data_IF_969265578998
#
_entry.id   IF_969265578998
#
_cell.length_a   1.000
_cell.length_b   1.000
_cell.length_c   1.000
_cell.angle_alpha   90.00
_cell.angle_beta   90.00
_cell.angle_gamma   90.00
#
_symmetry.space_group_name_H-M   'P 1'
#
loop_
_entity.id
_entity.type
_entity.pdbx_description
1 polymer ?
#
# COMPACT_ATOMS: atom_id res chain seq x y z
N UNK A 1 10.49 14.26 -40.70
CA UNK A 1 10.33 13.82 -38.99
C UNK A 1 9.16 13.63 -38.46
N UNK A 2 8.27 12.24 -38.67
CA UNK A 2 6.98 12.08 -38.67
C UNK A 2 7.46 11.25 -37.56
N UNK A 3 6.41 12.13 -36.33
CA UNK A 3 6.17 11.42 -35.45
C UNK A 3 5.05 9.48 -35.55
N UNK A 4 5.89 8.92 -35.46
CA UNK A 4 5.12 7.15 -35.37
C UNK A 4 4.38 7.56 -34.56
N UNK A 5 2.83 7.59 -34.70
CA UNK A 5 2.17 7.80 -33.80
C UNK A 5 2.07 6.26 -33.23
N UNK A 6 2.70 5.53 -32.21
CA UNK A 6 2.61 4.40 -31.77
C UNK A 6 1.02 4.37 -31.45
N UNK A 7 0.58 3.41 -31.64
CA UNK A 7 -0.86 2.84 -31.11
C UNK A 7 -0.73 2.45 -29.78
N UNK A 8 -1.46 2.24 -29.03
CA UNK A 8 -1.32 1.58 -28.03
C UNK A 8 -1.04 0.15 -27.75
N UNK A 9 -2.46 -0.39 -28.75
CA UNK A 9 -2.21 -2.00 -29.35
C UNK A 9 -0.41 -1.98 -29.64
N UNK A 10 0.42 -1.18 -30.55
CA UNK A 10 1.64 -1.65 -31.04
C UNK A 10 2.40 -1.62 -29.98
N UNK A 11 2.67 -0.63 -28.53
CA UNK A 11 2.98 -0.19 -27.80
C UNK A 11 3.16 -1.68 -26.60
N UNK A 12 1.50 -1.86 -26.62
CA UNK A 12 1.35 -3.39 -25.69
C UNK A 12 1.81 -4.52 -26.10
N UNK A 13 2.34 -4.99 -27.26
CA UNK A 13 2.70 -6.39 -27.87
C UNK A 13 4.25 -5.72 -27.98
N UNK A 14 4.77 -4.90 -28.18
CA UNK A 14 6.06 -4.02 -28.43
C UNK A 14 6.96 -4.58 -26.67
N UNK A 15 5.64 -4.06 -25.59
CA UNK A 15 6.68 -4.05 -24.42
C UNK A 15 6.15 -5.26 -23.29
N UNK A 16 5.12 -6.09 -23.82
CA UNK A 16 4.28 -7.43 -22.93
C UNK A 16 5.38 -7.26 -21.91
N UNK A 17 6.60 -8.39 -22.29
CA UNK A 17 7.63 -9.03 -21.42
C UNK A 17 7.48 -7.71 -20.42
N UNK A 18 7.98 -6.58 -20.56
CA UNK A 18 8.50 -5.76 -19.34
C UNK A 18 7.20 -5.74 -18.68
N UNK A 19 6.35 -5.41 -19.22
CA UNK A 19 4.54 -4.93 -18.70
C UNK A 19 4.53 -6.52 -17.47
N UNK A 20 4.65 -7.44 -18.17
CA UNK A 20 4.38 -8.62 -17.03
C UNK A 20 5.52 -8.71 -16.18
N UNK A 21 6.95 -8.32 -16.33
CA UNK A 21 7.64 -8.68 -14.97
C UNK A 21 7.15 -7.31 -14.45
N UNK A 22 6.72 -6.03 -14.75
CA UNK A 22 6.53 -4.59 -13.67
C UNK A 22 5.57 -5.55 -13.01
N UNK A 23 4.14 -5.65 -13.76
CA UNK A 23 3.17 -6.89 -12.93
C UNK A 23 3.75 -7.10 -11.58
N UNK A 24 4.43 -8.77 -12.23
CA UNK A 24 5.10 -9.48 -10.88
C UNK A 24 5.77 -8.92 -10.22
N UNK A 25 6.52 -7.98 -10.20
CA UNK A 25 6.65 -7.16 -9.46
C UNK A 25 6.17 -6.33 -8.38
N UNK A 26 5.27 -5.73 -8.91
CA UNK A 26 4.10 -4.87 -8.13
C UNK A 26 3.61 -5.90 -6.94
N UNK A 27 3.09 -7.02 -7.93
CA UNK A 27 2.30 -7.84 -6.92
C UNK A 27 3.20 -8.69 -5.70
N UNK A 28 4.59 -9.04 -6.19
CA UNK A 28 5.20 -9.65 -4.83
C UNK A 28 5.47 -8.32 -3.97
N UNK A 29 5.30 -7.56 -4.23
CA UNK A 29 5.74 -5.89 -3.36
C UNK A 29 4.51 -5.74 -2.61
N UNK A 30 3.31 -5.92 -3.40
CA UNK A 30 1.65 -5.65 -3.08
C UNK A 30 1.44 -7.03 -1.57
N UNK A 31 1.91 -8.43 -2.03
CA UNK A 31 1.72 -9.13 -1.46
C UNK A 31 2.54 -9.56 -0.05
N UNK A 32 3.66 -9.37 0.22
CA UNK A 32 4.43 -9.02 1.17
C UNK A 32 3.89 -8.07 1.93
N UNK A 33 3.87 -6.83 1.47
CA UNK A 33 3.14 -5.49 2.21
C UNK A 33 1.88 -5.79 2.99
N UNK A 34 1.46 -6.25 2.57
CA UNK A 34 -0.68 -6.74 3.01
C UNK A 34 -0.27 -7.86 3.83
N UNK A 35 0.51 -9.18 3.67
CA UNK A 35 1.15 -10.14 4.67
C UNK A 35 1.26 -9.55 6.01
N UNK A 36 2.43 -8.58 5.86
CA UNK A 36 2.79 -8.01 7.17
C UNK A 36 1.86 -6.92 7.75
N UNK A 37 1.05 -6.36 6.82
CA UNK A 37 -0.14 -5.61 7.33
C UNK A 37 -1.14 -6.01 8.46
N UNK A 38 -1.73 -7.47 7.56
CA UNK A 38 -2.31 -8.48 8.25
C UNK A 38 -2.03 -8.33 9.64
N UNK A 39 -0.62 -9.51 9.52
CA UNK A 39 0.11 -9.10 10.72
C UNK A 39 0.08 -8.38 12.06
N UNK A 40 0.07 -7.08 11.71
CA UNK A 40 0.07 -6.13 12.46
C UNK A 40 -1.76 -5.57 12.59
N UNK A 41 -2.01 -5.53 11.87
CA UNK A 41 -3.48 -4.77 11.73
C UNK A 41 -4.25 -5.76 12.09
N UNK A 42 -4.95 -6.97 11.94
CA UNK A 42 -5.89 -7.98 12.13
C UNK A 42 -5.56 -7.85 13.91
N UNK A 43 -4.34 -8.15 14.58
CA UNK A 43 -4.63 -7.87 16.34
C UNK A 43 -4.48 -6.81 16.71
N UNK A 44 -4.02 -5.24 15.63
CA UNK A 44 -4.55 -4.50 16.43
C UNK A 44 -6.25 -4.40 16.29
N UNK A 45 -6.99 -4.74 15.23
CA UNK A 45 -8.00 -4.72 15.01
C UNK A 45 -9.15 -5.69 16.00
N UNK A 46 -8.91 -6.34 16.25
CA UNK A 46 -9.20 -7.43 17.74
C UNK A 46 -9.18 -6.50 18.50
N UNK A 47 -8.11 -6.00 18.97
CA UNK A 47 -7.51 -5.54 20.21
C UNK A 47 -8.92 -4.25 20.39
N UNK A 48 -9.23 -3.91 19.76
CA UNK A 48 -9.60 -2.24 19.59
C UNK A 48 -11.07 -2.92 19.51
N UNK A 49 -11.53 -4.19 19.38
CA UNK A 49 -12.90 -4.00 19.40
C UNK A 49 -12.79 -4.41 20.53
N UNK A 50 -12.14 -5.31 21.22
CA UNK A 50 -12.85 -5.72 23.09
C UNK A 50 -12.39 -4.73 23.88
N UNK A 51 -11.68 -4.02 23.45
CA UNK A 51 -11.35 -2.72 24.45
C UNK A 51 -11.81 -1.12 24.11
N UNK A 52 -13.07 -1.19 23.49
CA UNK A 52 -13.44 0.19 22.35
C UNK A 52 -13.24 1.13 23.10
N UNK A 53 -12.68 1.78 24.11
CA UNK A 53 -11.87 3.03 24.51
C UNK A 53 -11.15 3.64 23.57
N UNK A 54 -10.27 2.27 23.25
CA UNK A 54 -9.03 2.94 22.08
C UNK A 54 -9.10 3.14 20.70
N UNK A 55 -10.65 2.74 20.30
CA UNK A 55 -10.90 2.31 18.68
C UNK A 55 -10.67 3.97 18.05
N UNK A 56 -11.18 5.02 18.68
CA UNK A 56 -11.02 6.44 18.16
C UNK A 56 -9.89 7.00 17.90
N UNK A 57 -8.94 6.74 19.22
CA UNK A 57 -7.31 7.12 18.73
C UNK A 57 -6.90 6.41 17.66
N UNK A 58 -7.01 4.36 17.61
CA UNK A 58 -6.20 4.03 16.87
C UNK A 58 -6.12 4.61 15.33
N UNK A 59 -7.95 4.21 14.86
CA UNK A 59 -8.99 4.57 13.69
C UNK A 59 -8.37 5.95 13.56
N UNK A 60 -8.07 7.47 13.93
CA UNK A 60 -8.11 8.40 13.95
C UNK A 60 -6.54 8.37 13.55
N UNK A 61 -5.43 7.45 14.16
CA UNK A 61 -3.91 8.10 14.05
C UNK A 61 -4.10 7.30 12.45
N UNK A 62 -4.86 5.92 12.19
CA UNK A 62 -4.35 5.67 11.08
C UNK A 62 -4.85 6.27 9.78
N UNK A 63 -6.15 7.08 10.10
CA UNK A 63 -7.06 8.06 9.14
C UNK A 63 -5.92 9.08 8.91
N UNK A 64 -5.51 9.32 9.46
CA UNK A 64 -4.77 10.41 9.60
C UNK A 64 -3.21 10.40 8.29
N UNK A 65 -2.95 8.89 9.01
CA UNK A 65 -1.39 8.95 8.12
C UNK A 65 -1.91 8.35 6.80
N UNK A 66 -3.31 7.93 6.05
CA UNK A 66 -3.68 7.93 4.70
C UNK A 66 -4.02 9.21 4.52
N UNK A 67 -4.11 10.27 4.78
CA UNK A 67 -4.49 11.35 3.86
C UNK A 67 -3.13 12.43 3.72
N UNK A 68 -2.05 11.96 3.53
CA UNK A 68 -0.55 12.02 3.57
C UNK A 68 -0.67 11.40 1.82
N UNK A 69 -0.62 12.12 0.97
CA UNK A 69 -0.43 11.69 -0.89
C UNK A 69 1.14 10.91 -0.89
N UNK A 70 0.19 9.54 -1.29
CA UNK A 70 1.73 8.59 -2.15
C UNK A 70 2.97 9.07 -2.17
N UNK A 71 2.59 10.23 -3.26
CA UNK A 71 4.00 10.14 -3.90
C UNK A 71 4.48 11.27 -2.49
N UNK A 72 4.17 11.74 -1.61
CA UNK A 72 4.68 12.74 -0.57
C UNK A 72 5.71 12.04 0.74
N UNK A 73 4.46 10.64 0.70
CA UNK A 73 5.57 9.93 1.68
C UNK A 73 6.81 9.19 1.06
N UNK A 74 5.94 8.72 -0.04
CA UNK A 74 7.33 7.98 -0.71
C UNK A 74 9.12 8.91 -0.63
N UNK A 75 8.34 9.99 -1.34
CA UNK A 75 9.84 11.37 -0.97
C UNK A 75 9.94 11.29 0.67
N UNK A 76 9.59 11.47 1.38
CA UNK A 76 9.90 11.61 2.63
C UNK A 76 10.69 10.21 3.21
N UNK A 77 10.14 9.03 2.64
CA UNK A 77 10.92 7.59 2.90
C UNK A 77 12.49 7.55 2.25
N UNK A 78 12.74 8.42 0.95
CA UNK A 78 13.93 8.31 0.14
C UNK A 78 15.32 8.58 0.99
N UNK A 79 15.04 9.56 1.92
CA UNK A 79 16.51 9.86 2.99
C UNK A 79 16.72 8.64 3.66
N UNK A 80 15.62 8.12 4.41
CA UNK A 80 15.83 7.39 5.31
C UNK A 80 16.13 5.80 4.96
N UNK A 81 15.45 5.17 3.73
CA UNK A 81 15.45 4.23 3.17
C UNK A 81 15.87 3.70 1.98
N UNK A 82 16.53 4.87 1.26
CA UNK A 82 16.83 5.18 0.22
C UNK A 82 15.49 4.66 -1.49
N UNK A 83 15.97 4.49 -2.59
CA UNK A 83 15.27 4.19 -3.72
C UNK A 83 14.98 3.03 -3.45
N UNK A 84 13.65 2.42 -3.98
CA UNK A 84 13.42 0.73 -4.24
C UNK A 84 12.00 -0.02 -3.35
N UNK A 85 12.70 -0.76 -2.84
CA UNK A 85 11.49 -2.16 -2.63
C UNK A 85 11.09 -1.74 -0.88
N UNK A 86 12.02 -1.54 -0.32
CA UNK A 86 11.65 -1.23 1.18
C UNK A 86 10.71 0.02 1.16
N UNK A 87 11.02 1.31 0.60
CA UNK A 87 10.12 2.51 1.07
C UNK A 87 8.64 2.10 0.12
N UNK A 88 8.45 1.32 -0.58
CA UNK A 88 7.35 0.96 -0.95
C UNK A 88 6.38 0.13 -0.50
N UNK A 89 6.88 -1.35 0.19
CA UNK A 89 6.51 -1.57 0.96
C UNK A 89 5.73 -1.07 2.58
N UNK A 90 6.89 -0.12 3.34
CA UNK A 90 6.25 0.69 4.19
C UNK A 90 5.21 1.43 3.92
N UNK A 91 5.47 2.04 2.52
CA UNK A 91 4.34 3.03 2.70
C UNK A 91 2.47 1.87 2.18
N UNK A 92 3.20 0.89 1.18
CA UNK A 92 1.79 0.13 1.53
C UNK A 92 1.12 -0.71 2.15
N UNK A 93 2.09 -0.69 3.29
CA UNK A 93 2.07 -1.64 5.03
C UNK A 93 0.97 -0.01 5.37
N UNK A 94 1.51 1.23 5.61
CA UNK A 94 1.05 2.12 5.86
C UNK A 94 -0.48 2.83 5.46
N UNK A 95 -0.45 2.09 4.22
CA UNK A 95 -2.48 2.11 3.47
C UNK A 95 -2.52 1.14 3.99
N UNK A 96 -2.30 -0.27 4.17
CA UNK A 96 -2.96 -1.06 3.98
C UNK A 96 -3.99 -1.57 5.96
N UNK A 97 -2.91 -0.62 6.61
CA UNK A 97 -3.38 -0.83 7.93
C UNK A 97 -4.69 -0.18 8.32
N UNK A 98 -5.04 0.97 7.99
CA UNK A 98 -6.58 1.58 8.51
C UNK A 98 -7.12 0.97 7.83
N UNK A 99 -7.60 0.09 6.52
CA UNK A 99 -8.54 -0.51 6.09
C UNK A 99 -8.64 -1.94 7.06
N UNK A 100 -7.73 -2.65 7.11
CA UNK A 100 -7.33 -3.74 7.75
C UNK A 100 -7.96 -3.35 8.96
N UNK A 101 -7.71 -2.39 10.32
CA UNK A 101 -7.80 -2.58 11.54
C UNK A 101 -9.67 -1.95 11.34
N UNK A 102 -10.00 -1.25 10.81
CA UNK A 102 -11.35 -0.79 10.63
C UNK A 102 -12.36 -1.84 9.55
N UNK A 103 -11.81 -2.71 8.78
CA UNK A 103 -12.63 -3.69 8.75
C UNK A 103 -12.82 -5.17 9.67
N UNK A 104 -11.29 -5.29 10.56
CA UNK A 104 -11.74 -6.23 11.40
C UNK A 104 -12.39 -5.57 12.56
N UNK A 105 -12.23 -4.43 12.96
CA UNK A 105 -12.94 -3.76 14.34
C UNK A 105 -14.82 -3.93 13.98
N UNK A 106 -15.20 -3.10 12.20
CA UNK A 106 -16.60 -3.48 12.55
C UNK A 106 -17.19 -4.75 12.45
N UNK A 107 -16.63 -5.53 11.44
CA UNK A 107 -16.36 -7.51 11.51
C UNK A 107 -16.40 -7.95 12.63
N UNK A 108 -15.83 -7.29 14.08
CA UNK A 108 -15.96 -7.71 15.65
C UNK A 108 -17.22 -7.54 16.10
N UNK A 109 -17.35 -6.04 15.91
CA UNK A 109 -18.57 -4.67 16.65
C UNK A 109 -19.81 -4.93 15.93
#
# INVERSE_FOLDING_TARGET
MTEQQQTVWSFMYEQSDKLLAQTAQHLGLTFISLLLAIAIGLPLGILIARRGNLAGSVLGIAGILQTIPSIALLGFMIPLLGIGAKPAIVALLIYALLPIIRNTYTGIK
#
